data_IF_669549756932
#
_entry.id   IF_669549756932
#
_cell.length_a   1.000
_cell.length_b   1.000
_cell.length_c   1.000
_cell.angle_alpha   90.00
_cell.angle_beta   90.00
_cell.angle_gamma   90.00
#
_symmetry.space_group_name_H-M   'P 1'
#
loop_
_entity.id
_entity.type
_entity.pdbx_description
1 polymer ?
#
# COMPACT_ATOMS: atom_id res chain seq x y z
N UNK A 1 13.84 -16.11 -13.89
CA UNK A 1 15.07 -15.51 -13.27
C UNK A 1 14.99 -15.66 -11.78
N UNK A 2 16.34 -15.77 -11.03
CA UNK A 2 16.31 -15.99 -9.43
C UNK A 2 17.53 -14.94 -9.09
N UNK A 3 16.42 -13.97 -8.20
CA UNK A 3 16.85 -12.76 -7.68
C UNK A 3 17.31 -12.83 -5.95
N UNK A 4 18.74 -12.23 -6.13
CA UNK A 4 19.05 -12.04 -4.22
C UNK A 4 18.98 -10.20 -3.94
N UNK A 5 18.32 -10.49 -3.03
CA UNK A 5 18.05 -8.91 -2.87
C UNK A 5 18.72 -8.36 -1.04
N UNK A 6 18.96 -7.34 -1.19
CA UNK A 6 19.59 -6.40 0.12
C UNK A 6 19.04 -5.10 0.37
N UNK A 7 19.28 -4.94 1.57
CA UNK A 7 18.90 -3.14 1.82
C UNK A 7 20.07 -3.14 2.66
N UNK A 8 20.59 -1.96 2.67
CA UNK A 8 21.96 -1.67 3.40
C UNK A 8 21.52 -0.15 4.10
N UNK A 9 21.50 0.09 5.20
CA UNK A 9 21.08 1.15 5.76
C UNK A 9 22.91 2.18 6.12
N UNK A 10 22.41 3.18 6.01
CA UNK A 10 23.28 4.16 5.87
C UNK A 10 24.61 4.35 7.07
N UNK A 11 24.50 3.20 8.24
CA UNK A 11 25.70 3.36 8.79
C UNK A 11 25.81 1.93 8.46
N UNK A 12 25.82 0.85 7.85
CA UNK A 12 26.35 -0.36 8.47
C UNK A 12 27.43 -0.38 6.78
N UNK A 13 28.32 -0.43 6.54
CA UNK A 13 30.03 -0.65 5.76
C UNK A 13 29.78 -2.14 5.98
N UNK A 14 29.16 -3.03 6.79
CA UNK A 14 29.80 -4.55 6.57
C UNK A 14 29.19 -5.35 6.08
N UNK A 15 27.89 -5.49 5.38
CA UNK A 15 27.05 -6.42 4.62
C UNK A 15 27.84 -6.57 3.18
N UNK A 16 28.33 -5.46 2.61
CA UNK A 16 29.09 -5.70 1.06
C UNK A 16 29.75 -6.59 1.08
N UNK A 17 30.63 -7.35 2.28
CA UNK A 17 31.56 -8.25 2.28
C UNK A 17 30.81 -9.52 2.27
N UNK A 18 29.66 -9.51 2.61
CA UNK A 18 28.64 -11.07 2.86
C UNK A 18 27.96 -11.38 1.28
N UNK A 19 27.58 -9.77 0.63
CA UNK A 19 27.73 -9.59 -1.04
C UNK A 19 28.35 -10.87 -1.96
N UNK A 20 29.25 -10.53 -1.29
CA UNK A 20 30.84 -10.73 -2.69
C UNK A 20 31.01 -12.38 -2.24
N UNK A 21 30.39 -13.01 -1.44
CA UNK A 21 30.25 -14.57 -1.82
C UNK A 21 29.04 -14.83 -1.81
N UNK A 22 27.78 -14.23 -1.99
CA UNK A 22 26.94 -14.50 -2.96
C UNK A 22 26.58 -14.34 -4.20
N UNK A 23 27.07 -13.52 -4.97
CA UNK A 23 27.25 -13.72 -6.46
C UNK A 23 26.96 -14.53 -7.27
N UNK A 24 27.48 -15.83 -6.91
CA UNK A 24 27.46 -16.90 -7.67
C UNK A 24 25.90 -17.79 -7.56
N UNK A 25 25.57 -17.89 -9.12
CA UNK A 25 23.87 -18.29 -8.86
C UNK A 25 22.50 -17.67 -8.78
N UNK A 26 22.87 -16.50 -8.59
CA UNK A 26 21.64 -15.65 -8.73
C UNK A 26 21.39 -15.02 -10.55
N UNK A 27 20.92 -14.38 -10.97
CA UNK A 27 20.59 -13.49 -12.42
C UNK A 27 20.91 -12.45 -11.88
N UNK A 28 20.13 -11.91 -10.94
CA UNK A 28 20.84 -10.56 -10.18
C UNK A 28 20.75 -10.43 -9.03
N UNK A 29 21.85 -10.18 -8.49
CA UNK A 29 21.81 -9.16 -7.15
C UNK A 29 21.51 -7.28 -7.04
N UNK A 30 20.80 -7.26 -6.36
CA UNK A 30 19.98 -6.21 -6.36
C UNK A 30 20.24 -5.59 -4.99
N UNK A 31 20.29 -4.56 -4.61
CA UNK A 31 21.24 -3.95 -3.13
C UNK A 31 20.72 -2.12 -3.04
N UNK A 32 19.57 -2.16 -2.18
CA UNK A 32 19.48 -0.83 -1.73
C UNK A 32 20.22 0.22 -0.58
N UNK A 33 20.47 1.08 -0.80
CA UNK A 33 20.62 2.11 0.28
C UNK A 33 19.82 2.92 1.10
N UNK A 34 18.66 2.67 1.59
CA UNK A 34 17.98 3.41 1.79
C UNK A 34 17.39 3.16 3.29
N UNK A 35 16.39 4.04 3.88
CA UNK A 35 15.64 3.38 4.81
C UNK A 35 14.90 2.47 5.21
N UNK A 36 14.40 1.84 6.48
CA UNK A 36 13.88 0.54 6.21
C UNK A 36 12.51 1.10 6.59
N UNK A 37 12.25 2.42 6.51
CA UNK A 37 10.85 3.39 6.66
C UNK A 37 10.17 3.26 4.97
N UNK A 38 10.89 3.12 3.90
CA UNK A 38 10.52 3.00 2.82
C UNK A 38 9.89 1.22 2.27
N UNK A 39 8.77 1.25 1.56
CA UNK A 39 7.93 0.22 1.32
C UNK A 39 8.95 -0.84 0.15
N UNK A 40 8.70 -1.65 0.06
CA UNK A 40 10.19 -2.16 -0.64
C UNK A 40 10.34 -2.35 -2.63
N UNK A 41 8.71 -1.77 -2.77
CA UNK A 41 8.41 -1.20 -4.21
C UNK A 41 8.55 0.11 -4.48
N UNK A 42 8.71 0.77 -3.56
CA UNK A 42 9.23 2.02 -3.59
C UNK A 42 10.81 2.62 -3.63
N UNK A 43 11.25 1.22 -3.41
CA UNK A 43 12.60 1.71 -3.19
C UNK A 43 13.19 1.41 -4.64
N UNK A 44 14.21 2.01 -4.74
CA UNK A 44 14.76 1.57 -6.55
C UNK A 44 14.80 0.70 -7.58
N UNK A 45 15.27 -0.10 -6.04
CA UNK A 45 16.04 -2.05 -7.06
C UNK A 45 14.71 -2.73 -6.25
N UNK A 46 13.75 -2.08 -5.38
CA UNK A 46 12.51 -2.83 -5.34
C UNK A 46 11.64 -2.62 -6.37
N UNK A 47 11.82 -1.79 -7.02
CA UNK A 47 10.67 -1.34 -7.86
C UNK A 47 10.92 -2.38 -9.28
N UNK A 48 12.51 -2.31 -9.30
CA UNK A 48 13.22 -3.31 -10.64
C UNK A 48 12.51 -4.89 -10.75
N UNK A 49 12.21 -5.49 -9.04
CA UNK A 49 12.02 -6.99 -8.78
C UNK A 49 10.68 -6.44 -8.88
N UNK A 50 9.80 -5.54 -8.70
CA UNK A 50 8.72 -5.49 -9.12
C UNK A 50 8.26 -5.61 -10.57
N UNK A 51 8.98 -5.03 -11.53
CA UNK A 51 8.97 -5.13 -13.24
C UNK A 51 9.51 -6.50 -13.38
N UNK A 52 10.37 -6.98 -12.86
CA UNK A 52 10.28 -8.76 -13.29
C UNK A 52 9.18 -9.66 -12.82
N UNK A 53 8.30 -9.25 -11.32
CA UNK A 53 7.14 -9.95 -11.04
C UNK A 53 6.00 -9.66 -12.40
N UNK A 54 5.80 -8.30 -12.64
CA UNK A 54 4.49 -7.80 -13.25
C UNK A 54 4.87 -8.59 -14.93
N UNK A 55 6.39 -8.46 -15.46
CA UNK A 55 6.80 -9.24 -16.52
C UNK A 55 6.74 -10.83 -16.48
N UNK A 56 6.63 -11.61 -14.53
CA UNK A 56 6.09 -12.93 -15.24
C UNK A 56 7.48 -13.51 -15.05
N UNK A 57 8.75 -13.05 -14.74
CA UNK A 57 10.12 -13.36 -15.10
C UNK A 57 10.89 -14.09 -13.80
N UNK A 58 10.80 -12.98 -13.00
CA UNK A 58 10.72 -13.54 -11.37
C UNK A 58 10.32 -15.23 -10.98
N UNK A 59 11.00 -15.78 -10.59
CA UNK A 59 10.57 -17.17 -10.05
C UNK A 59 11.18 -17.57 -8.54
N UNK A 60 12.57 -16.67 -8.57
CA UNK A 60 13.05 -17.07 -7.04
C UNK A 60 13.43 -15.63 -6.45
N UNK A 61 13.09 -15.28 -5.22
CA UNK A 61 13.43 -14.33 -4.46
C UNK A 61 14.51 -14.51 -3.34
N UNK A 62 15.53 -14.30 -2.86
CA UNK A 62 16.33 -14.63 -2.41
C UNK A 62 16.85 -13.36 -1.68
N UNK A 63 16.31 -13.60 0.08
CA UNK A 63 16.39 -12.21 0.94
C UNK A 63 17.90 -12.60 1.77
N UNK A 64 18.52 -11.46 2.58
CA UNK A 64 19.18 -12.16 4.27
C UNK A 64 18.52 -12.31 5.48
N UNK A 65 17.19 -11.57 5.32
CA UNK A 65 16.79 -11.36 6.34
C UNK A 65 15.08 -10.59 5.76
N UNK A 66 14.09 -11.27 6.86
CA UNK A 66 12.23 -11.10 6.51
C UNK A 66 11.68 -9.80 6.68
N UNK A 67 12.89 -8.65 7.02
CA UNK A 67 12.67 -7.35 7.44
C UNK A 67 12.88 -6.27 5.87
N UNK A 68 13.78 -7.16 4.89
CA UNK A 68 13.66 -6.51 3.84
C UNK A 68 12.70 -6.49 3.05
N UNK A 69 12.17 -7.10 3.42
CA UNK A 69 10.93 -7.04 2.36
C UNK A 69 9.48 -6.21 3.01
N UNK A 70 9.66 -5.71 4.17
CA UNK A 70 8.69 -4.08 4.31
C UNK A 70 9.26 -3.24 5.33
N UNK A 71 8.27 -2.06 5.28
CA UNK A 71 8.94 -1.56 6.54
C UNK A 71 8.54 -1.46 8.33
N UNK A 72 7.48 -2.15 8.18
CA UNK A 72 6.60 -3.15 9.57
C UNK A 72 6.59 -4.56 9.57
N UNK A 73 5.98 -4.88 10.40
CA UNK A 73 5.45 -6.61 10.13
C UNK A 73 4.41 -6.75 9.75
N UNK A 74 3.19 -5.81 9.04
CA UNK A 74 2.37 -6.10 8.41
C UNK A 74 2.81 -5.75 7.04
N UNK A 75 3.57 -5.02 6.73
CA UNK A 75 4.12 -4.77 5.17
C UNK A 75 4.81 -5.57 4.55
N UNK A 76 5.88 -6.43 5.36
CA UNK A 76 6.25 -8.08 5.31
C UNK A 76 5.69 -8.74 5.13
N UNK A 77 4.65 -9.14 5.93
CA UNK A 77 3.63 -10.35 5.84
C UNK A 77 2.65 -10.05 4.56
N UNK A 78 2.17 -9.11 4.46
CA UNK A 78 1.63 -8.61 3.38
C UNK A 78 2.31 -8.82 1.74
N UNK A 79 3.96 -8.18 1.89
CA UNK A 79 4.75 -8.81 0.67
C UNK A 79 4.67 -10.02 0.30
N UNK A 80 5.35 -11.24 1.32
CA UNK A 80 5.80 -12.29 1.76
C UNK A 80 4.29 -13.18 1.16
N UNK A 81 3.17 -12.79 1.22
CA UNK A 81 1.75 -13.07 1.11
C UNK A 81 1.59 -13.04 -0.22
N UNK A 82 1.89 -11.65 -0.94
CA UNK A 82 1.58 -11.20 -2.51
C UNK A 82 2.45 -12.21 -3.51
N UNK A 83 3.72 -12.23 -2.90
CA UNK A 83 4.93 -13.28 -3.90
C UNK A 83 4.14 -15.02 -3.94
N UNK A 84 3.86 -15.19 -2.29
CA UNK A 84 3.43 -16.95 -2.71
C UNK A 84 2.29 -17.00 -3.27
N UNK A 85 1.30 -15.60 -3.39
CA UNK A 85 0.07 -15.84 -4.61
C UNK A 85 0.27 -16.07 -5.98
N UNK A 86 1.61 -15.18 -5.79
CA UNK A 86 2.00 -15.51 -7.27
C UNK A 86 2.68 -16.27 -7.61
N UNK A 87 3.06 -17.31 -6.59
CA UNK A 87 3.47 -18.48 -6.84
C UNK A 87 5.77 -18.44 -7.16
N UNK A 88 5.64 -17.21 -6.45
CA UNK A 88 7.65 -16.19 -6.62
C UNK A 88 8.21 -17.59 -5.51
N UNK A 89 8.96 -18.23 -5.65
CA UNK A 89 9.70 -19.14 -4.59
C UNK A 89 10.62 -17.65 -3.68
N UNK A 90 10.30 -17.39 -2.03
CA UNK A 90 11.00 -16.64 -1.28
C UNK A 90 11.75 -17.37 -0.61
N UNK A 91 13.34 -17.27 -0.15
CA UNK A 91 14.47 -18.06 0.71
C UNK A 91 14.18 -16.80 0.97
N UNK A 92 14.60 -17.17 2.77
CA UNK A 92 15.19 -16.08 3.64
C UNK A 92 16.10 -16.43 4.71
N UNK A 93 17.17 -16.28 4.14
CA UNK A 93 18.64 -16.58 5.19
C UNK A 93 18.60 -16.94 6.58
N UNK A 94 18.34 -15.71 6.83
CA UNK A 94 17.80 -15.33 8.53
C UNK A 94 16.80 -14.60 9.20
N UNK A 95 15.76 -15.17 9.56
CA UNK A 95 15.92 -16.89 9.99
C UNK A 95 15.72 -17.76 8.74
N UNK A 96 15.92 -18.83 8.92
CA UNK A 96 15.93 -20.19 7.57
C UNK A 96 14.58 -20.22 6.87
N UNK A 97 14.05 -19.65 6.47
CA UNK A 97 12.44 -19.57 6.27
C UNK A 97 12.19 -19.68 4.43
N UNK A 98 11.26 -20.49 4.31
CA UNK A 98 10.95 -20.13 2.79
C UNK A 98 9.52 -20.66 2.45
N UNK A 99 8.97 -20.07 1.42
CA UNK A 99 6.97 -20.07 1.22
C UNK A 99 6.42 -21.57 0.82
N UNK A 100 7.75 -21.78 0.29
CA UNK A 100 7.23 -23.69 -0.95
C UNK A 100 8.24 -24.14 -0.10
N UNK A 101 7.94 -25.55 -0.06
CA UNK A 101 8.48 -26.43 0.10
C UNK A 101 9.41 -27.27 -1.08
N UNK A 102 10.14 -28.52 -0.57
CA UNK A 102 10.61 -29.07 -2.31
C UNK A 102 9.82 -29.41 -3.67
N UNK A 103 8.75 -30.29 -2.74
CA UNK A 103 7.49 -30.62 -3.81
C UNK A 103 6.44 -29.53 -4.26
N UNK A 104 6.56 -28.16 -3.93
CA UNK A 104 5.86 -27.14 -4.33
C UNK A 104 4.95 -26.88 -3.44
N UNK A 105 4.54 -27.66 -2.96
CA UNK A 105 3.73 -26.99 -1.82
C UNK A 105 4.00 -26.16 -0.84
N UNK A 106 2.37 -25.29 -0.33
CA UNK A 106 3.09 -23.93 0.36
C UNK A 106 3.97 -24.51 2.07
N UNK A 107 4.91 -24.11 2.68
CA UNK A 107 5.40 -24.24 3.87
C UNK A 107 4.18 -24.20 4.89
N UNK A 108 4.22 -25.13 5.82
CA UNK A 108 3.43 -24.81 6.76
C UNK A 108 3.11 -23.42 8.00
N UNK A 109 4.80 -23.09 8.02
CA UNK A 109 5.13 -22.18 8.54
C UNK A 109 4.72 -20.50 8.27
N UNK A 110 4.53 -20.84 6.63
CA UNK A 110 4.04 -19.87 5.66
C UNK A 110 2.99 -19.45 6.05
N UNK A 111 2.22 -20.76 5.88
CA UNK A 111 0.71 -20.70 6.42
C UNK A 111 0.46 -19.97 7.44
N UNK A 112 1.56 -20.55 8.53
CA UNK A 112 1.20 -19.52 9.86
C UNK A 112 1.58 -18.23 9.84
N UNK A 113 2.51 -17.90 9.68
CA UNK A 113 2.45 -16.59 9.42
C UNK A 113 1.63 -15.57 8.65
N UNK A 114 0.85 -16.10 7.74
CA UNK A 114 -0.10 -15.80 6.65
C UNK A 114 -1.62 -15.25 7.76
N UNK A 115 -1.27 -16.54 8.59
CA UNK A 115 -2.70 -16.73 9.51
C UNK A 115 -2.36 -15.51 10.19
N UNK A 116 -1.50 -15.25 11.18
CA UNK A 116 -0.93 -14.57 12.02
C UNK A 116 -0.95 -12.57 11.56
N UNK A 117 -0.50 -12.69 10.21
CA UNK A 117 -0.71 -11.17 9.34
C UNK A 117 -2.02 -10.81 9.53
N UNK A 118 -2.77 -11.70 9.46
CA UNK A 118 -4.76 -11.25 9.15
C UNK A 118 -5.02 -11.48 10.73
N UNK A 119 -4.90 -12.00 11.72
CA UNK A 119 -4.99 -11.61 13.01
C UNK A 119 -4.32 -9.94 13.56
N UNK A 120 -3.19 -9.80 13.18
CA UNK A 120 -2.71 -8.46 13.55
C UNK A 120 -2.99 -7.29 12.78
N UNK A 121 -3.35 -7.53 11.36
CA UNK A 121 -4.12 -6.67 11.07
C UNK A 121 -5.68 -5.84 11.20
N UNK A 122 -6.24 -7.15 11.28
CA UNK A 122 -7.40 -7.39 12.49
C UNK A 122 -7.20 -6.50 13.69
N UNK A 123 -6.43 -6.63 14.89
CA UNK A 123 -6.23 -6.27 16.17
C UNK A 123 -5.53 -4.44 15.75
N UNK A 124 -4.80 -4.29 14.98
CA UNK A 124 -4.30 -2.91 14.37
C UNK A 124 -5.46 -2.26 14.12
N UNK A 125 -6.61 -2.53 12.71
CA UNK A 125 -8.11 -1.67 12.75
C UNK A 125 -8.61 -1.58 13.49
N UNK A 126 -9.01 -2.65 14.56
CA UNK A 126 -9.48 -2.17 16.34
C UNK A 126 -9.12 -1.41 17.19
N UNK A 127 -7.72 -1.42 17.29
CA UNK A 127 -6.96 -0.19 18.16
C UNK A 127 -7.09 1.34 16.95
N UNK A 128 -6.86 0.76 15.89
CA UNK A 128 -7.58 2.44 15.32
C UNK A 128 -8.84 3.06 15.04
N UNK A 129 -9.81 2.12 15.37
CA UNK A 129 -11.43 2.37 15.62
C UNK A 129 -11.41 2.77 17.32
N UNK A 130 -11.01 2.07 18.14
CA UNK A 130 -10.89 2.95 19.40
C UNK A 130 -10.42 3.93 19.44
N UNK A 131 -9.08 4.06 19.05
CA UNK A 131 -8.45 5.30 19.65
C UNK A 131 -9.11 6.67 18.60
N UNK A 132 -10.06 6.11 17.82
CA UNK A 132 -10.53 7.53 16.92
C UNK A 132 -11.53 7.78 17.64
N UNK A 133 -12.62 6.94 17.95
CA UNK A 133 -13.43 6.58 18.51
C UNK A 133 -13.43 7.47 20.29
N UNK A 134 -12.80 7.14 20.95
CA UNK A 134 -12.17 8.08 21.72
C UNK A 134 -11.67 9.21 21.92
N UNK A 135 -11.20 9.71 20.60
CA UNK A 135 -10.31 11.23 20.38
C UNK A 135 -11.76 11.68 20.19
N UNK A 136 -12.82 10.92 19.10
CA UNK A 136 -13.87 11.85 18.64
C UNK A 136 -14.96 12.07 20.20
N UNK A 137 -14.86 10.93 20.85
CA UNK A 137 -15.62 11.60 22.30
C UNK A 137 -15.10 12.57 23.04
N UNK A 138 -14.20 12.50 23.09
CA UNK A 138 -13.18 13.72 23.60
C UNK A 138 -13.54 15.03 23.50
N UNK A 139 -13.47 15.09 21.74
CA UNK A 139 -13.53 16.29 21.80
C UNK A 139 -14.85 16.61 21.38
N UNK A 140 -15.84 16.07 21.46
CA UNK A 140 -17.27 16.08 21.62
C UNK A 140 -17.54 16.60 22.87
N UNK A 141 -16.97 16.41 24.14
CA UNK A 141 -16.98 16.84 25.07
C UNK A 141 -16.51 18.37 25.37
N UNK A 142 -15.38 18.35 25.04
CA UNK A 142 -14.64 19.67 24.93
C UNK A 142 -14.83 20.50 24.22
N UNK A 143 -15.39 20.16 22.84
CA UNK A 143 -15.51 21.14 22.10
C UNK A 143 -17.00 20.86 20.92
N UNK A 144 -17.79 20.92 21.92
CA UNK A 144 -19.14 20.53 21.07
C UNK A 144 -19.47 21.29 19.66
N UNK A 145 -19.20 22.40 19.45
CA UNK A 145 -19.44 22.94 18.30
C UNK A 145 -19.02 22.71 17.17
N UNK A 146 -17.84 22.02 16.99
CA UNK A 146 -17.07 21.12 16.55
C UNK A 146 -17.65 19.99 15.25
N UNK A 147 -18.72 19.32 15.92
CA UNK A 147 -19.19 17.90 15.89
C UNK A 147 -20.70 18.28 15.81
N UNK A 148 -21.19 19.91 15.76
CA UNK A 148 -22.61 20.36 15.69
C UNK A 148 -22.96 20.33 14.07
N UNK A 149 -22.60 19.72 13.15
CA UNK A 149 -22.92 19.79 11.23
C UNK A 149 -22.78 21.13 11.00
N UNK A 150 -23.73 21.23 9.99
CA UNK A 150 -23.33 22.57 9.50
C UNK A 150 -24.48 23.32 10.22
N UNK A 151 -24.58 24.65 10.40
CA UNK A 151 -25.04 25.58 11.10
C UNK A 151 -26.17 25.38 10.37
N UNK A 152 -27.53 25.67 10.77
CA UNK A 152 -28.69 26.07 10.52
C UNK A 152 -28.74 27.53 9.48
N UNK A 153 -28.81 27.50 8.76
CA UNK A 153 -29.03 29.14 8.11
C UNK A 153 -27.99 29.24 6.85
N UNK A 154 -26.95 28.53 7.08
CA UNK A 154 -25.61 28.88 6.15
C UNK A 154 -26.14 27.50 5.13
N UNK A 155 -27.35 27.84 4.24
CA UNK A 155 -27.59 27.74 2.99
C UNK A 155 -27.22 28.87 2.53
N UNK A 156 -26.35 28.56 0.98
CA UNK A 156 -25.96 29.33 -0.09
C UNK A 156 -27.31 29.79 -0.30
N UNK A 157 -27.30 31.26 -0.74
CA UNK A 157 -28.36 31.47 -1.43
C UNK A 157 -28.60 31.41 -2.30
N UNK A 158 -29.73 31.38 -3.53
CA UNK A 158 -29.58 30.49 -4.64
C UNK A 158 -28.92 31.39 -5.55
N UNK A 159 -28.76 32.66 -5.51
CA UNK A 159 -27.80 33.58 -6.23
C UNK A 159 -26.41 33.56 -6.34
N UNK A 160 -25.75 33.00 -5.13
CA UNK A 160 -24.37 32.86 -4.66
C UNK A 160 -24.55 31.43 -5.35
N UNK A 161 -25.18 30.44 -5.64
CA UNK A 161 -25.19 29.11 -5.74
C UNK A 161 -25.48 29.27 -7.36
N UNK A 162 -26.02 29.99 -8.08
CA UNK A 162 -26.30 30.19 -9.47
C UNK A 162 -25.00 30.78 -9.93
N UNK A 163 -23.86 31.73 -9.10
CA UNK A 163 -23.09 32.59 -9.47
C UNK A 163 -21.69 31.29 -9.71
N UNK A 164 -21.48 29.93 -9.17
CA UNK A 164 -21.02 29.51 -9.08
C UNK A 164 -20.56 28.52 -10.43
N UNK A 165 -18.95 28.61 -10.96
CA UNK A 165 -18.26 28.52 -12.16
C UNK A 165 -19.12 27.05 -12.62
N UNK A 166 -19.49 25.87 -11.55
CA UNK A 166 -20.03 24.48 -11.89
C UNK A 166 -21.08 25.05 -12.38
N UNK A 167 -22.00 25.61 -11.68
CA UNK A 167 -23.74 26.29 -11.97
C UNK A 167 -23.79 26.87 -13.69
N UNK A 168 -22.71 27.98 -13.39
CA UNK A 168 -22.79 28.61 -15.06
C UNK A 168 -22.49 27.76 -15.70
N UNK A 169 -21.85 27.07 -16.30
CA UNK A 169 -21.51 26.17 -16.67
C UNK A 169 -22.02 25.00 -17.11
N UNK A 170 -22.91 24.46 -16.19
CA UNK A 170 -24.33 23.81 -16.60
C UNK A 170 -25.32 24.91 -17.50
N UNK A 171 -25.87 25.72 -16.64
CA UNK A 171 -26.73 27.00 -17.17
C UNK A 171 -26.37 27.25 -18.98
N UNK A 172 -24.87 27.33 -19.32
CA UNK A 172 -24.97 27.45 -20.60
C UNK A 172 -24.85 26.10 -21.52
N UNK A 173 -24.82 25.29 -21.14
CA UNK A 173 -25.27 23.97 -21.21
C UNK A 173 -26.83 23.30 -21.72
N UNK A 174 -27.11 23.96 -20.97
CA UNK A 174 -28.64 24.10 -20.82
C UNK A 174 -29.52 24.92 -21.75
N UNK A 175 -28.55 26.13 -21.88
CA UNK A 175 -29.01 27.02 -23.02
C UNK A 175 -28.59 26.59 -24.36
N UNK A 176 -27.80 25.56 -24.32
CA UNK A 176 -26.66 25.50 -26.01
C UNK A 176 -27.93 24.14 -26.43
N UNK A 177 -28.57 23.82 -25.95
CA UNK A 177 -30.06 22.50 -25.92
C UNK A 177 -29.30 21.31 -25.49
N UNK A 178 -28.25 21.22 -24.98
CA UNK A 178 -27.74 20.01 -24.12
C UNK A 178 -28.89 19.50 -23.42
N UNK A 179 -29.36 17.96 -23.46
CA UNK A 179 -30.16 17.25 -22.29
C UNK A 179 -29.18 17.03 -20.91
N UNK A 180 -30.57 17.13 -20.00
CA UNK A 180 -29.96 16.86 -18.51
C UNK A 180 -28.76 15.38 -18.69
N UNK A 181 -28.86 14.46 -19.14
CA UNK A 181 -28.33 13.39 -19.63
C UNK A 181 -26.96 13.35 -19.83
N UNK A 182 -26.68 14.32 -21.13
CA UNK A 182 -25.45 14.67 -21.68
C UNK A 182 -24.55 15.38 -21.00
N UNK A 183 -25.21 16.70 -19.90
CA UNK A 183 -24.58 17.08 -18.85
C UNK A 183 -23.69 16.25 -18.69
N UNK A 184 -25.03 15.55 -17.29
CA UNK A 184 -24.12 14.66 -16.24
C UNK A 184 -22.59 13.76 -16.86
N UNK A 185 -22.78 13.32 -17.54
CA UNK A 185 -21.74 12.96 -18.79
C UNK A 185 -20.43 13.75 -18.67
N UNK A 186 -20.86 14.87 -19.63
CA UNK A 186 -20.24 15.95 -19.98
C UNK A 186 -19.16 16.18 -18.57
N UNK A 187 -19.92 16.52 -17.74
CA UNK A 187 -19.62 17.39 -16.16
C UNK A 187 -19.15 16.24 -14.82
N UNK A 188 -19.54 15.32 -15.36
CA UNK A 188 -19.44 14.50 -14.48
C UNK A 188 -20.42 14.76 -12.76
N UNK A 189 -21.15 14.80 -12.90
CA UNK A 189 -22.19 15.48 -12.00
C UNK A 189 -24.01 14.51 -11.66
N UNK A 190 -24.02 14.98 -10.56
CA UNK A 190 -25.31 14.19 -10.30
C UNK A 190 -26.45 14.97 -10.50
N UNK A 191 -28.24 13.93 -11.03
CA UNK A 191 -28.98 15.45 -11.48
C UNK A 191 -29.38 16.08 -10.27
N UNK A 192 -29.26 15.10 -9.15
CA UNK A 192 -29.35 16.68 -8.26
C UNK A 192 -28.52 17.84 -7.88
N UNK A 193 -27.62 18.36 -8.83
CA UNK A 193 -26.24 19.27 -8.71
C UNK A 193 -27.17 20.30 -9.15
#
# INVERSE_FOLDING_TARGET
MKVFYSRISTEEQSDLRQLKNTEKGFDYVLSDKCSGTIPIWERPRGSQIKNLIDEGKLKELHIHSIDRLGRNTIDVLSTYKELTDLKIRVVCRNPNIQNFNEDGTVDSFSEMMVSLLSVMSSFEKSMIDSRRKEGIERTMKLHPERYSGRKIGTTISPEKFLMKTKSQNIIKDLDNGYTTREIMEMRRCSPST
#
